data_IF_570967568707
#
_entry.id   IF_570967568707
#
_cell.length_a   1.000
_cell.length_b   1.000
_cell.length_c   1.000
_cell.angle_alpha   90.00
_cell.angle_beta   90.00
_cell.angle_gamma   90.00
#
_symmetry.space_group_name_H-M   'P 1'
#
loop_
_entity.id
_entity.type
_entity.pdbx_description
1 polymer ?
#
# COMPACT_ATOMS: atom_id res chain seq x y z
N UNK A 1 2.64 30.31 -26.56
CA UNK A 1 3.17 28.95 -26.49
C UNK A 1 1.80 28.13 -26.12
N UNK A 2 1.01 28.38 -24.64
CA UNK A 2 -0.09 28.14 -23.69
C UNK A 2 -1.03 27.91 -24.96
N UNK A 3 -1.23 29.01 -25.67
CA UNK A 3 -2.42 29.22 -26.79
C UNK A 3 -2.51 28.39 -28.36
N UNK A 4 -1.22 28.34 -28.44
CA UNK A 4 -0.71 27.12 -29.52
C UNK A 4 -1.15 25.65 -28.54
N UNK A 5 -0.51 25.54 -27.77
CA UNK A 5 -1.21 24.30 -27.24
C UNK A 5 -2.58 23.89 -27.07
N UNK A 6 -3.70 24.61 -26.38
CA UNK A 6 -4.78 24.83 -26.78
C UNK A 6 -5.50 24.57 -27.52
N UNK A 7 -5.24 25.11 -28.54
CA UNK A 7 -5.70 25.12 -29.93
C UNK A 7 -5.05 23.36 -30.59
N UNK A 8 -4.19 23.19 -30.52
CA UNK A 8 -4.10 21.89 -30.81
C UNK A 8 -4.75 20.80 -29.96
N UNK A 9 -4.99 20.68 -28.56
CA UNK A 9 -5.66 20.21 -27.55
C UNK A 9 -7.02 20.09 -27.87
N UNK A 10 -7.46 21.15 -28.09
CA UNK A 10 -8.83 21.59 -29.01
C UNK A 10 -9.54 20.72 -29.86
N UNK A 11 -8.02 20.34 -30.95
CA UNK A 11 -8.39 19.89 -32.40
C UNK A 11 -8.94 18.29 -32.03
N UNK A 12 -10.24 18.01 -32.10
CA UNK A 12 -10.80 16.63 -31.99
C UNK A 12 -10.67 15.65 -33.49
N UNK A 13 -10.15 16.34 -34.74
CA UNK A 13 -9.10 15.48 -35.77
C UNK A 13 -7.93 15.07 -35.30
N UNK A 14 -7.38 15.51 -34.46
CA UNK A 14 -6.11 15.18 -33.96
C UNK A 14 -5.67 14.26 -33.46
N UNK A 15 -4.85 13.38 -33.61
CA UNK A 15 -4.65 11.80 -32.21
C UNK A 15 -5.25 12.50 -30.92
N UNK A 16 -5.59 11.34 -30.30
CA UNK A 16 -6.27 11.48 -29.06
C UNK A 16 -4.68 11.69 -27.98
N UNK A 17 -3.46 10.71 -28.19
CA UNK A 17 -2.23 10.80 -27.14
C UNK A 17 -1.90 12.09 -27.67
N UNK A 18 -1.67 12.32 -28.72
CA UNK A 18 -1.47 14.06 -29.10
C UNK A 18 -1.78 15.09 -28.80
N UNK A 19 -2.93 15.03 -28.87
CA UNK A 19 -3.63 15.94 -27.61
C UNK A 19 -3.86 16.40 -26.33
N UNK A 20 -3.61 15.03 -25.85
CA UNK A 20 -3.71 14.45 -24.13
C UNK A 20 -2.31 14.69 -23.88
N UNK A 21 -0.96 15.12 -25.30
CA UNK A 21 0.32 15.50 -24.22
C UNK A 21 0.24 16.90 -24.11
N UNK A 22 -0.11 17.48 -25.58
CA UNK A 22 -0.23 18.63 -25.71
C UNK A 22 -1.10 19.54 -24.26
N UNK A 23 -2.57 19.01 -24.57
CA UNK A 23 -2.81 19.47 -23.23
C UNK A 23 -2.45 19.09 -22.11
N UNK A 24 -1.71 18.28 -21.34
CA UNK A 24 -1.20 18.15 -20.14
C UNK A 24 -0.07 19.37 -19.85
N UNK A 25 0.51 19.46 -20.94
CA UNK A 25 1.97 20.77 -20.76
C UNK A 25 0.83 22.15 -20.59
N UNK A 26 -0.43 22.01 -21.16
CA UNK A 26 -0.81 23.30 -21.17
C UNK A 26 -1.64 23.62 -19.96
N UNK A 27 -2.04 22.66 -19.21
CA UNK A 27 -3.02 22.53 -18.17
C UNK A 27 -4.38 22.10 -18.73
N UNK A 28 -4.75 21.66 -19.95
CA UNK A 28 -5.89 21.38 -20.50
C UNK A 28 -6.01 19.72 -19.79
N UNK A 29 -7.15 19.78 -18.91
CA UNK A 29 -7.46 18.02 -17.86
C UNK A 29 -8.17 17.35 -19.47
N UNK A 30 -9.86 17.91 -20.14
CA UNK A 30 -10.59 17.65 -21.28
C UNK A 30 -9.50 17.11 -22.17
N UNK A 31 -8.67 17.01 -23.07
CA UNK A 31 -8.37 16.48 -23.77
C UNK A 31 -7.27 15.16 -23.54
N UNK A 32 -6.51 14.99 -21.66
CA UNK A 32 -5.97 14.20 -21.41
C UNK A 32 -6.78 12.82 -21.17
N UNK A 33 -7.95 13.54 -21.02
CA UNK A 33 -9.54 11.86 -19.96
C UNK A 33 -9.56 11.17 -21.09
N UNK A 34 -9.58 11.01 -22.46
CA UNK A 34 -9.95 10.17 -22.97
C UNK A 34 -8.59 8.99 -23.58
N UNK A 35 -7.43 10.09 -23.23
CA UNK A 35 -6.56 8.70 -23.48
C UNK A 35 -5.91 8.13 -22.21
N UNK A 36 -6.48 8.74 -21.05
CA UNK A 36 -6.32 7.68 -19.89
C UNK A 36 -7.43 7.29 -18.83
N UNK A 37 -8.53 6.86 -19.71
CA UNK A 37 -9.80 6.49 -19.42
C UNK A 37 -9.67 5.02 -19.23
N UNK A 38 -10.01 4.97 -17.72
CA UNK A 38 -9.79 3.19 -17.50
C UNK A 38 -8.39 2.32 -16.26
N UNK A 39 -7.23 3.59 -16.91
CA UNK A 39 -5.66 3.22 -16.09
C UNK A 39 -6.29 4.33 -14.59
N UNK A 40 -5.86 3.85 -13.73
CA UNK A 40 -6.13 4.93 -12.15
C UNK A 40 -4.92 5.48 -12.34
N UNK A 41 -4.28 5.39 -12.15
CA UNK A 41 -2.70 6.19 -12.33
C UNK A 41 -2.27 7.50 -13.15
N UNK A 42 -2.86 6.58 -14.61
CA UNK A 42 -2.84 7.82 -15.23
C UNK A 42 -3.93 8.61 -15.12
N UNK A 43 -4.96 8.75 -15.08
CA UNK A 43 -6.05 9.91 -14.28
C UNK A 43 -5.77 9.97 -13.15
N UNK A 44 -5.06 9.43 -12.19
CA UNK A 44 -4.74 10.47 -10.71
C UNK A 44 -4.02 11.34 -11.38
N UNK A 45 -2.39 11.20 -11.91
CA UNK A 45 -1.81 11.48 -12.38
C UNK A 45 -2.20 12.97 -13.22
N UNK A 46 -2.76 12.74 -14.26
CA UNK A 46 -3.19 13.75 -15.46
C UNK A 46 -4.17 14.78 -14.47
N UNK A 47 -4.81 14.33 -13.61
CA UNK A 47 -5.55 15.40 -12.59
C UNK A 47 -4.57 16.12 -11.88
N UNK A 48 -3.69 15.65 -11.04
CA UNK A 48 -2.71 16.43 -10.00
C UNK A 48 -2.11 17.02 -10.77
N UNK A 49 -1.36 16.55 -12.32
CA UNK A 49 -0.63 17.29 -13.38
C UNK A 49 -0.69 18.96 -13.26
N UNK A 50 -2.56 19.05 -13.90
CA UNK A 50 -3.43 20.20 -13.81
C UNK A 50 -3.56 21.19 -13.03
N UNK A 51 -3.66 20.19 -12.21
CA UNK A 51 -3.47 21.26 -10.36
C UNK A 51 -2.20 21.94 -10.22
N UNK A 52 -1.17 21.35 -10.82
CA UNK A 52 0.05 22.41 -10.63
C UNK A 52 0.05 23.43 -11.41
N UNK A 53 0.10 22.76 -12.68
CA UNK A 53 -0.44 24.11 -13.82
C UNK A 53 -0.77 25.33 -13.48
N UNK A 54 -2.43 24.94 -12.96
CA UNK A 54 -2.99 25.88 -12.50
C UNK A 54 -2.52 26.55 -11.57
N UNK A 55 -1.54 26.26 -10.21
CA UNK A 55 -0.85 26.88 -9.28
C UNK A 55 0.48 27.43 -9.98
N UNK A 56 0.98 27.14 -10.50
CA UNK A 56 1.96 27.71 -11.39
C UNK A 56 1.46 28.88 -11.93
N UNK A 57 0.93 28.93 -12.62
CA UNK A 57 -0.43 29.81 -13.46
C UNK A 57 -0.55 31.17 -12.69
N UNK A 58 -1.48 30.46 -11.50
CA UNK A 58 -1.82 31.82 -10.46
C UNK A 58 -0.75 32.62 -9.79
N UNK A 59 0.71 31.60 -9.72
CA UNK A 59 1.42 32.10 -8.87
C UNK A 59 2.77 33.21 -9.83
N UNK A 60 2.76 32.97 -11.35
CA UNK A 60 3.64 33.63 -12.38
C UNK A 60 2.47 35.08 -12.66
N UNK A 61 1.26 34.86 -12.40
CA UNK A 61 0.11 35.66 -12.68
C UNK A 61 0.36 37.12 -11.25
N UNK A 62 0.46 36.22 -10.58
CA UNK A 62 -0.02 37.23 -8.72
C UNK A 62 1.70 38.30 -8.73
N UNK A 63 2.85 37.35 -8.97
CA UNK A 63 4.33 38.01 -9.20
C UNK A 63 4.52 38.43 -10.22
N UNK A 64 4.26 38.66 -10.95
CA UNK A 64 4.42 39.50 -12.31
C UNK A 64 5.27 38.78 -13.22
N UNK A 65 6.20 37.70 -12.44
CA UNK A 65 7.38 37.50 -13.57
C UNK A 65 7.43 37.08 -14.23
N UNK A 66 6.23 37.28 -15.57
CA UNK A 66 6.30 37.55 -16.89
C UNK A 66 5.90 38.78 -17.37
N UNK A 67 5.50 39.66 -16.43
CA UNK A 67 4.53 40.60 -17.24
C UNK A 67 5.38 41.75 -18.01
N UNK A 68 6.66 41.33 -18.14
CA UNK A 68 7.63 42.34 -19.25
C UNK A 68 8.15 41.77 -19.82
N UNK A 69 8.32 40.25 -20.14
CA UNK A 69 8.68 39.02 -20.66
C UNK A 69 6.97 39.00 -21.80
N UNK A 70 6.13 38.61 -21.15
CA UNK A 70 4.70 38.60 -22.58
C UNK A 70 4.61 39.68 -23.57
N UNK A 71 4.73 39.09 -24.23
CA UNK A 71 4.37 39.53 -25.62
C UNK A 71 2.92 39.15 -26.30
N UNK A 72 2.30 38.65 -25.21
CA UNK A 72 0.72 38.01 -25.90
C UNK A 72 -0.08 38.84 -25.47
N UNK A 73 -0.87 39.13 -26.74
CA UNK A 73 -1.99 39.97 -26.54
C UNK A 73 -2.99 39.94 -25.20
N UNK A 74 -3.44 41.37 -24.48
CA UNK A 74 -4.52 40.72 -23.42
C UNK A 74 -5.45 40.20 -23.75
N UNK A 75 -6.34 40.17 -24.62
CA UNK A 75 -7.19 39.75 -24.90
C UNK A 75 -7.13 38.22 -25.07
N UNK A 76 -6.27 37.91 -25.61
CA UNK A 76 -5.57 36.24 -26.08
C UNK A 76 -5.51 35.81 -24.59
N UNK A 77 -4.72 36.57 -23.53
CA UNK A 77 -4.37 36.19 -22.33
C UNK A 77 -5.75 35.92 -21.40
N UNK A 78 -6.58 36.89 -21.31
CA UNK A 78 -8.21 36.68 -20.66
C UNK A 78 -8.53 35.32 -20.98
N UNK A 79 -8.60 35.25 -22.49
CA UNK A 79 -9.28 34.20 -23.57
C UNK A 79 -8.81 32.56 -23.26
N UNK A 80 -7.49 32.77 -22.70
CA UNK A 80 -6.48 31.57 -22.18
C UNK A 80 -6.68 31.18 -20.79
N UNK A 81 -7.14 32.38 -20.07
CA UNK A 81 -6.82 32.24 -18.89
C UNK A 81 -8.75 31.54 -18.32
N UNK A 82 -9.83 32.41 -19.05
CA UNK A 82 -11.27 31.49 -19.08
C UNK A 82 -11.43 29.97 -19.75
N UNK A 83 -10.31 29.64 -20.39
CA UNK A 83 -10.55 28.59 -20.91
C UNK A 83 -9.13 27.09 -20.06
N UNK A 84 -8.64 27.61 -19.70
CA UNK A 84 -7.87 26.75 -18.81
C UNK A 84 -8.38 26.73 -17.19
N UNK A 85 -8.99 27.77 -16.68
CA UNK A 85 -9.44 27.99 -15.62
C UNK A 85 -10.04 26.54 -15.23
N UNK A 86 -8.89 26.26 -13.96
CA UNK A 86 -9.76 24.83 -13.63
C UNK A 86 -9.94 24.80 -11.90
N UNK A 87 -10.97 24.85 -11.33
CA UNK A 87 -11.45 25.13 -9.74
C UNK A 87 -10.00 24.39 -9.59
N UNK A 88 -9.80 24.95 -8.06
CA UNK A 88 -8.57 24.01 -7.30
C UNK A 88 -9.46 23.02 -6.72
N UNK A 89 -9.09 21.66 -6.58
CA UNK A 89 -9.23 20.52 -5.68
C UNK A 89 -7.97 20.33 -5.25
N UNK A 90 -8.72 20.62 -3.69
CA UNK A 90 -8.50 19.13 -3.48
C UNK A 90 -8.36 18.14 -3.46
N UNK A 91 -7.10 17.42 -2.71
CA UNK A 91 -6.57 15.47 -2.90
C UNK A 91 -7.82 14.90 -2.94
N UNK A 92 -8.85 15.36 -2.49
CA UNK A 92 -10.24 13.82 -1.48
C UNK A 92 -10.88 14.61 -3.17
N UNK A 93 -11.10 15.78 -3.62
CA UNK A 93 -12.05 16.18 -4.84
C UNK A 93 -11.39 15.48 -5.85
N UNK A 94 -9.98 15.53 -6.02
CA UNK A 94 -9.02 14.74 -7.42
C UNK A 94 -9.46 13.03 -7.18
N UNK A 95 -9.25 12.61 -6.02
CA UNK A 95 -9.22 11.19 -5.65
C UNK A 95 -11.33 10.81 -6.38
N UNK A 96 -12.42 11.91 -6.11
CA UNK A 96 -13.30 11.68 -6.39
C UNK A 96 -13.79 11.68 -7.80
N UNK A 97 -12.94 12.71 -8.58
CA UNK A 97 -13.16 12.68 -9.60
C UNK A 97 -12.46 11.52 -10.36
N UNK A 98 -11.36 10.96 -10.04
CA UNK A 98 -10.91 9.66 -11.03
C UNK A 98 -11.91 8.44 -10.60
N UNK A 99 -12.19 8.33 -9.41
CA UNK A 99 -13.52 7.49 -8.57
C UNK A 99 -14.86 7.50 -10.30
N UNK A 100 -15.24 8.76 -10.50
CA UNK A 100 -16.18 9.05 -10.96
C UNK A 100 -15.85 8.94 -12.59
N UNK A 101 -14.73 8.75 -12.89
CA UNK A 101 -14.10 8.65 -14.82
C UNK A 101 -13.71 6.57 -14.16
N UNK A 102 -13.59 6.32 -13.92
CA UNK A 102 -12.85 4.73 -13.82
C UNK A 102 -14.39 3.54 -14.27
N UNK A 103 -15.24 4.25 -13.93
CA UNK A 103 -16.30 3.03 -14.99
C UNK A 103 -16.51 1.87 -14.16
N UNK A 104 -16.86 2.02 -13.02
CA UNK A 104 -17.03 1.09 -11.81
C UNK A 104 -16.21 0.07 -12.04
N UNK A 105 -14.63 0.10 -12.34
CA UNK A 105 -13.71 -0.43 -11.86
C UNK A 105 -13.24 0.00 -10.31
N UNK A 106 -13.10 -0.94 -9.40
CA UNK A 106 -12.94 -0.50 -7.89
C UNK A 106 -10.87 -0.33 -8.28
N UNK A 107 -10.86 -0.14 -7.22
CA UNK A 107 -9.23 0.50 -6.64
C UNK A 107 -8.68 -0.94 -6.25
N UNK A 108 -7.20 -1.32 -6.75
CA UNK A 108 -6.53 -2.55 -6.22
C UNK A 108 -6.43 -2.41 -5.11
N UNK A 109 -5.92 -3.34 -3.54
CA UNK A 109 -5.38 -2.88 -2.49
C UNK A 109 -4.69 -1.99 -2.21
N UNK A 110 -3.43 -2.52 -3.25
CA UNK A 110 -2.52 -1.45 -3.01
C UNK A 110 -2.66 0.06 -3.59
N UNK A 111 -3.76 0.12 -5.01
CA UNK A 111 -4.31 1.63 -4.88
C UNK A 111 -5.33 2.37 -3.93
N UNK A 112 -5.44 1.61 -3.16
CA UNK A 112 -6.32 1.79 -1.73
C UNK A 112 -5.22 2.49 -1.07
N UNK A 113 -4.75 1.79 -0.68
CA UNK A 113 -3.39 2.36 0.32
C UNK A 113 -2.81 3.58 -0.37
N UNK A 114 -2.16 3.77 -1.30
CA UNK A 114 -1.76 4.47 -1.88
C UNK A 114 -2.53 6.03 -1.57
N UNK A 115 -4.04 5.84 -1.95
CA UNK A 115 -4.93 6.79 -1.92
C UNK A 115 -4.95 7.29 -0.95
N UNK A 116 -4.93 6.05 0.76
CA UNK A 116 -4.87 6.37 1.89
C UNK A 116 -3.48 7.29 2.59
N UNK A 117 -2.56 6.66 2.24
CA UNK A 117 -1.38 7.30 2.36
C UNK A 117 -1.11 9.00 1.84
N UNK A 118 -1.82 9.11 0.42
CA UNK A 118 -1.67 10.34 0.05
C UNK A 118 -2.15 11.84 0.94
N UNK A 119 -3.94 10.94 1.38
CA UNK A 119 -4.58 11.56 1.76
C UNK A 119 -4.50 11.59 3.72
N UNK A 120 -3.18 10.80 4.02
CA UNK A 120 -2.63 10.75 5.41
C UNK A 120 -3.85 9.80 6.30
N UNK A 121 -4.67 9.44 5.70
CA UNK A 121 -5.30 8.13 6.28
C UNK A 121 -5.26 7.10 6.86
N UNK A 122 -3.79 6.82 7.70
CA UNK A 122 -3.27 5.80 7.86
C UNK A 122 -4.03 4.76 9.01
N UNK A 123 -5.27 5.07 9.77
CA UNK A 123 -6.46 4.72 10.08
C UNK A 123 -6.83 3.60 9.38
N UNK A 124 -7.20 4.05 8.41
CA UNK A 124 -7.97 3.51 7.40
C UNK A 124 -7.70 2.58 6.92
N UNK A 125 -6.00 2.32 6.67
CA UNK A 125 -5.44 1.43 5.56
C UNK A 125 -5.39 0.44 6.98
N UNK A 126 -5.16 0.54 8.38
CA UNK A 126 -5.12 -0.59 9.65
C UNK A 126 -6.85 -1.15 9.35
N UNK A 127 -7.81 -0.47 9.54
CA UNK A 127 -9.17 -1.13 9.83
C UNK A 127 -9.34 -1.81 8.41
N UNK A 128 -9.11 -1.70 7.13
CA UNK A 128 -9.61 -2.14 5.89
C UNK A 128 -8.58 -3.51 6.00
N UNK A 129 -7.11 -3.70 6.73
CA UNK A 129 -5.97 -4.68 6.28
C UNK A 129 -6.65 -5.64 6.90
N UNK A 130 -7.49 -6.08 8.18
CA UNK A 130 -8.48 -6.76 8.61
C UNK A 130 -9.06 -7.49 7.89
N UNK A 131 -9.83 -6.73 7.03
CA UNK A 131 -10.54 -7.77 5.77
C UNK A 131 -9.63 -8.46 4.60
N UNK A 132 -8.84 -7.38 4.46
CA UNK A 132 -7.61 -7.84 3.32
C UNK A 132 -6.67 -9.16 3.63
N UNK A 133 -6.22 -9.19 4.70
CA UNK A 133 -5.79 -10.57 5.29
C UNK A 133 -6.44 -11.42 5.55
N UNK A 134 -7.56 -11.90 4.88
CA UNK A 134 -8.39 -12.77 5.04
C UNK A 134 -8.50 -13.61 3.89
N UNK A 135 -8.16 -13.06 2.95
CA UNK A 135 -7.91 -13.37 1.21
C UNK A 135 -6.44 -14.21 0.69
N UNK A 136 -5.79 -14.92 2.31
CA UNK A 136 -4.60 -15.51 2.03
C UNK A 136 -3.89 -14.92 0.67
N UNK A 137 -3.91 -13.96 0.17
CA UNK A 137 -2.23 -13.11 -0.76
C UNK A 137 -1.84 -13.19 -0.10
N UNK A 138 -0.55 -14.02 -0.57
CA UNK A 138 0.17 -14.36 0.18
C UNK A 138 1.75 -12.77 0.30
N UNK A 139 2.17 -12.31 -1.42
CA UNK A 139 2.57 -11.00 -1.66
C UNK A 139 1.77 -9.64 -1.18
N UNK A 140 0.51 -9.65 -0.93
CA UNK A 140 -0.36 -8.60 -0.16
C UNK A 140 -0.14 -8.47 1.10
N UNK A 141 0.22 -9.68 2.10
CA UNK A 141 0.39 -9.39 3.12
C UNK A 141 1.55 -9.26 3.62
N UNK A 142 2.49 -9.78 3.20
CA UNK A 142 4.09 -9.42 2.90
C UNK A 142 4.32 -8.10 3.25
N UNK A 143 3.55 -7.32 2.00
CA UNK A 143 3.82 -6.07 1.82
C UNK A 143 2.69 -5.07 2.83
N UNK A 144 1.55 -5.32 3.77
CA UNK A 144 1.21 -4.91 5.16
C UNK A 144 2.24 -5.20 5.76
N UNK A 145 2.94 -6.02 6.02
CA UNK A 145 3.67 -6.34 7.52
C UNK A 145 4.72 -5.59 7.08
N UNK A 146 5.68 -5.50 6.03
CA UNK A 146 6.68 -4.15 5.66
C UNK A 146 6.15 -3.01 5.80
N UNK A 147 4.98 -2.54 5.52
CA UNK A 147 4.46 -1.10 5.78
C UNK A 147 4.17 -0.84 6.74
N UNK A 148 3.59 -1.48 7.74
CA UNK A 148 3.32 -1.66 9.47
C UNK A 148 4.49 -1.26 10.29
N UNK A 149 5.61 -2.05 9.78
CA UNK A 149 7.51 -1.68 10.61
C UNK A 149 7.81 -0.36 9.88
N UNK A 150 7.10 0.19 8.79
CA UNK A 150 7.89 1.26 8.59
C UNK A 150 6.82 2.72 9.23
N UNK A 151 5.89 2.03 9.05
CA UNK A 151 4.95 3.22 10.11
C UNK A 151 5.45 3.30 11.82
N UNK A 152 5.88 2.10 12.01
CA UNK A 152 5.89 2.33 13.22
C UNK A 152 7.22 3.05 13.71
N UNK A 153 8.41 2.13 12.83
CA UNK A 153 9.53 3.18 12.22
C UNK A 153 9.46 4.83 13.01
N UNK A 154 8.27 5.21 11.79
CA UNK A 154 8.13 6.35 11.32
C UNK A 154 6.76 7.01 12.89
N UNK A 155 6.66 6.38 14.07
CA UNK A 155 5.90 6.69 14.96
C UNK A 155 4.40 7.25 14.18
N UNK A 156 3.99 5.95 13.43
CA UNK A 156 3.32 6.84 12.76
C UNK A 156 1.58 5.55 12.87
N UNK A 157 2.48 4.47 13.91
CA UNK A 157 1.48 3.42 13.64
C UNK A 157 0.21 4.17 15.13
N UNK A 158 -1.17 4.33 14.83
CA UNK A 158 -1.92 4.71 15.50
C UNK A 158 -2.91 3.61 16.38
N UNK A 159 -2.63 1.98 15.37
CA UNK A 159 -3.67 1.33 16.18
C UNK A 159 -2.44 -0.11 16.13
N UNK A 160 -2.05 0.07 16.94
CA UNK A 160 -0.29 -0.99 17.29
C UNK A 160 -1.03 -2.75 17.36
N UNK A 161 -2.24 -3.32 17.52
CA UNK A 161 -3.01 -4.03 17.63
C UNK A 161 -3.85 -4.70 16.77
N UNK A 162 -3.66 -3.79 15.65
CA UNK A 162 -3.84 -4.14 14.25
C UNK A 162 -2.95 -4.54 13.57
N UNK A 163 -1.90 -3.87 13.55
CA UNK A 163 -0.65 -3.74 12.95
C UNK A 163 -0.07 -4.95 14.12
N UNK A 164 -0.35 -5.37 15.00
CA UNK A 164 0.34 -6.78 15.44
C UNK A 164 0.03 -8.18 14.98
N UNK A 165 -1.86 -7.60 14.93
CA UNK A 165 -2.32 -8.80 14.01
C UNK A 165 -1.87 -9.30 12.32
N UNK A 166 -1.40 -8.42 11.89
CA UNK A 166 -1.36 -8.45 10.42
C UNK A 166 0.51 -8.89 10.39
N UNK A 167 1.29 -8.73 11.48
CA UNK A 167 2.76 -9.14 11.74
C UNK A 167 2.41 -10.77 11.76
N UNK A 168 1.79 -11.02 12.85
CA UNK A 168 0.96 -12.35 13.32
C UNK A 168 1.09 -13.00 12.12
N UNK A 169 -0.15 -12.61 11.39
CA UNK A 169 -0.73 -13.28 10.10
C UNK A 169 0.55 -13.63 9.29
N UNK A 170 1.25 -12.60 9.10
CA UNK A 170 2.83 -12.96 8.00
C UNK A 170 3.50 -14.03 8.45
N UNK A 171 4.05 -14.00 10.38
CA UNK A 171 4.74 -14.74 10.55
C UNK A 171 4.05 -16.28 10.45
N UNK A 172 2.92 -16.24 10.67
CA UNK A 172 2.39 -17.51 10.12
C UNK A 172 2.58 -18.06 8.86
N UNK A 173 2.35 -17.44 7.82
CA UNK A 173 2.35 -17.24 6.67
C UNK A 173 3.88 -17.96 6.30
N UNK A 174 4.51 -17.68 7.06
CA UNK A 174 6.42 -17.75 6.81
C UNK A 174 6.81 -19.51 7.61
N UNK A 175 5.76 -19.60 8.25
CA UNK A 175 6.01 -20.48 9.20
C UNK A 175 5.82 -22.07 8.24
N UNK A 176 4.45 -21.73 7.58
CA UNK A 176 3.39 -22.50 6.60
C UNK A 176 4.66 -22.83 5.88
N UNK A 177 5.24 -21.61 5.48
CA UNK A 177 6.21 -21.72 3.74
C UNK A 177 7.37 -22.40 4.32
N UNK A 178 7.84 -22.64 5.41
CA UNK A 178 8.98 -22.99 6.04
C UNK A 178 8.75 -24.86 5.73
N UNK A 179 7.36 -25.43 6.05
CA UNK A 179 6.79 -26.87 6.34
C UNK A 179 6.56 -27.04 4.52
N UNK A 180 6.44 -26.42 3.87
CA UNK A 180 6.15 -26.39 2.44
C UNK A 180 7.39 -26.37 1.27
N UNK A 181 8.11 -25.84 2.11
CA UNK A 181 9.75 -25.71 1.47
C UNK A 181 9.67 -24.21 0.50
N UNK A 182 8.86 -23.73 1.01
CA UNK A 182 8.73 -22.68 -0.01
C UNK A 182 9.69 -21.00 0.62
N UNK A 183 9.28 -21.63 1.78
CA UNK A 183 10.66 -20.54 2.70
C UNK A 183 11.58 -21.89 3.47
N UNK A 184 13.13 -20.96 3.49
CA UNK A 184 14.03 -21.45 3.90
C UNK A 184 14.94 -21.06 4.50
N UNK A 185 14.61 -19.45 5.25
CA UNK A 185 15.42 -18.74 6.22
C UNK A 185 14.91 -18.64 7.56
N UNK A 186 15.26 -19.77 8.54
CA UNK A 186 14.67 -19.72 9.92
C UNK A 186 14.84 -18.30 10.65
N UNK A 187 15.96 -17.65 10.51
CA UNK A 187 16.17 -16.70 10.92
C UNK A 187 15.05 -15.10 10.53
N UNK A 188 14.83 -15.15 9.25
CA UNK A 188 13.61 -14.40 8.52
C UNK A 188 12.64 -14.70 9.85
N UNK A 189 11.93 -15.39 9.72
CA UNK A 189 10.81 -15.89 10.35
C UNK A 189 11.11 -15.55 11.88
N UNK A 190 12.17 -16.02 12.48
CA UNK A 190 12.69 -15.31 13.61
C UNK A 190 12.83 -13.58 14.13
N UNK A 191 13.11 -12.70 12.97
CA UNK A 191 13.32 -11.44 12.76
C UNK A 191 11.58 -11.28 13.11
N UNK A 192 10.62 -10.97 12.29
CA UNK A 192 9.65 -11.31 11.78
C UNK A 192 8.34 -11.32 13.10
N UNK A 193 9.26 -12.92 13.87
CA UNK A 193 8.79 -12.82 15.38
C UNK A 193 9.14 -11.65 16.41
N UNK A 194 9.80 -11.86 16.22
CA UNK A 194 10.74 -10.37 17.66
C UNK A 194 10.10 -8.91 17.60
N UNK A 195 9.50 -8.59 16.16
CA UNK A 195 8.76 -7.36 15.77
C UNK A 195 7.09 -7.63 16.55
N UNK A 196 6.69 -8.59 17.28
CA UNK A 196 5.30 -8.26 17.67
C UNK A 196 5.41 -8.69 19.12
N UNK A 197 4.24 -8.29 20.06
CA UNK A 197 4.32 -8.28 21.54
C UNK A 197 4.88 -9.64 21.95
N UNK A 198 5.70 -9.27 23.11
CA UNK A 198 6.42 -10.95 23.65
C UNK A 198 5.23 -11.69 24.41
N UNK A 199 4.57 -11.43 24.58
CA UNK A 199 3.46 -12.89 24.61
C UNK A 199 2.73 -13.56 23.65
N UNK A 200 3.10 -12.87 22.51
CA UNK A 200 2.97 -13.62 20.81
C UNK A 200 3.64 -13.99 20.30
N UNK A 201 4.80 -13.64 20.59
CA UNK A 201 6.68 -14.12 20.20
C UNK A 201 7.23 -15.33 20.85
N UNK A 202 5.99 -16.10 22.09
CA UNK A 202 6.59 -17.19 22.51
C UNK A 202 5.56 -18.24 21.83
N UNK A 203 3.92 -17.86 21.62
CA UNK A 203 3.09 -18.56 21.10
C UNK A 203 3.45 -18.94 19.78
N UNK A 204 3.99 -17.85 18.90
CA UNK A 204 4.09 -18.26 17.24
C UNK A 204 5.37 -18.82 17.17
N UNK A 205 6.28 -18.64 18.09
CA UNK A 205 7.60 -19.86 18.17
C UNK A 205 8.01 -20.94 18.38
N UNK A 206 6.56 -21.00 19.82
CA UNK A 206 5.95 -22.20 19.68
C UNK A 206 5.45 -23.10 18.71
N UNK A 207 4.88 -22.53 18.25
CA UNK A 207 4.05 -23.22 16.77
C UNK A 207 4.77 -23.53 15.66
N UNK A 208 6.31 -22.93 15.67
CA UNK A 208 7.70 -22.63 14.47
C UNK A 208 8.02 -24.34 15.02
N UNK A 209 8.43 -24.16 16.20
CA UNK A 209 9.15 -25.58 16.56
C UNK A 209 8.15 -26.76 17.04
N UNK A 210 7.14 -26.65 16.76
CA UNK A 210 6.00 -28.27 16.97
C UNK A 210 6.11 -28.57 15.38
N UNK A 211 6.47 -27.77 14.25
CA UNK A 211 5.92 -28.11 12.93
C UNK A 211 7.16 -28.30 12.26
N UNK A 212 8.79 -28.16 12.99
CA UNK A 212 10.02 -28.98 12.43
C UNK A 212 10.36 -29.86 12.88
N UNK A 213 9.95 -30.55 11.41
CA UNK A 213 10.22 -32.06 11.92
C UNK A 213 11.81 -32.58 11.65
N UNK A 214 12.35 -31.69 10.48
CA UNK A 214 13.90 -32.36 10.64
C UNK A 214 15.20 -31.72 11.13
N UNK A 215 15.71 -32.50 11.65
CA UNK A 215 16.46 -32.39 12.31
C UNK A 215 17.74 -31.14 12.37
N UNK A 216 18.10 -30.90 11.70
CA UNK A 216 18.59 -30.08 10.87
C UNK A 216 18.10 -28.30 11.60
N UNK A 217 17.26 -28.34 10.40
CA UNK A 217 16.44 -27.04 10.72
C UNK A 217 15.75 -26.51 12.38
N UNK A 218 15.83 -27.63 13.29
CA UNK A 218 16.01 -27.88 14.96
C UNK A 218 17.11 -26.65 15.46
N UNK A 219 18.27 -27.02 15.29
CA UNK A 219 19.15 -26.24 15.66
C UNK A 219 19.15 -25.04 15.03
N UNK A 220 19.14 -24.45 13.59
CA UNK A 220 19.16 -22.97 12.56
C UNK A 220 18.05 -22.33 13.09
N UNK A 221 16.71 -23.24 14.21
CA UNK A 221 15.55 -22.24 14.71
C UNK A 221 15.67 -21.97 15.99
N UNK A 222 16.33 -22.87 16.80
CA UNK A 222 16.88 -22.35 17.80
C UNK A 222 17.98 -21.40 17.94
N UNK A 223 19.09 -21.33 17.14
CA UNK A 223 19.91 -20.48 17.14
C UNK A 223 19.41 -18.94 16.57
N UNK A 224 18.60 -19.00 15.14
CA UNK A 224 17.62 -17.98 14.75
C UNK A 224 16.83 -17.00 16.16
N UNK A 225 16.04 -17.79 16.80
CA UNK A 225 15.16 -17.13 17.79
C UNK A 225 15.93 -16.43 18.83
N UNK A 226 17.66 -17.54 19.46
CA UNK A 226 18.31 -16.82 20.24
C UNK A 226 18.97 -15.60 19.78
N UNK A 227 19.38 -15.32 18.64
CA UNK A 227 19.67 -14.09 17.94
C UNK A 227 18.82 -12.83 17.79
N UNK A 228 17.82 -13.35 17.50
CA UNK A 228 16.59 -12.09 17.25
C UNK A 228 15.91 -11.74 18.75
N UNK A 229 16.75 -12.37 20.28
CA UNK A 229 16.05 -11.87 21.41
C UNK A 229 14.63 -12.53 21.82
N UNK A 230 14.31 -13.39 20.77
CA UNK A 230 13.28 -14.51 21.40
C UNK A 230 13.04 -15.49 22.17
N UNK A 231 12.77 -15.26 23.35
CA UNK A 231 12.36 -15.94 24.68
C UNK A 231 12.02 -18.20 23.85
N UNK A 232 13.47 -18.61 23.45
CA UNK A 232 13.26 -19.84 23.23
C UNK A 232 12.64 -21.31 23.92
N UNK A 233 13.51 -20.61 25.08
CA UNK A 233 12.86 -21.39 26.79
C UNK A 233 12.07 -21.79 26.92
N UNK A 234 11.10 -20.26 26.83
CA UNK A 234 9.84 -20.30 27.06
C UNK A 234 8.78 -21.08 25.94
N UNK A 235 9.11 -20.41 24.93
CA UNK A 235 8.55 -21.25 23.50
C UNK A 235 8.95 -22.92 23.68
N UNK A 236 9.82 -23.17 24.18
CA UNK A 236 10.00 -25.06 23.64
C UNK A 236 9.13 -25.41 24.73
N UNK A 237 9.22 -24.72 26.19
CA UNK A 237 8.08 -25.30 27.26
C UNK A 237 6.86 -25.43 26.78
N UNK A 238 6.67 -24.31 26.08
CA UNK A 238 4.71 -24.15 25.77
C UNK A 238 4.85 -25.30 24.29
N UNK A 239 5.30 -25.18 23.62
CA UNK A 239 5.73 -26.43 22.73
C UNK A 239 5.72 -27.68 23.17
N UNK A 240 6.39 -28.03 24.34
CA UNK A 240 6.34 -29.41 24.61
C UNK A 240 4.97 -29.77 25.39
N UNK A 241 4.71 -28.33 26.26
CA UNK A 241 3.25 -28.65 26.86
C UNK A 241 2.20 -28.94 25.74
N UNK A 242 2.20 -28.51 24.67
CA UNK A 242 0.90 -28.82 24.00
C UNK A 242 1.24 -30.07 23.01
N UNK A 243 2.49 -30.34 23.11
CA UNK A 243 2.36 -31.86 22.41
C UNK A 243 2.05 -32.88 23.58
N UNK A 244 2.22 -32.38 24.83
CA UNK A 244 1.87 -33.88 26.20
C UNK A 244 0.28 -33.51 26.09
N UNK A 245 -0.54 -32.24 25.89
CA UNK A 245 -1.40 -32.36 26.24
C UNK A 245 -2.59 -32.90 24.97
N UNK A 246 -1.77 -33.07 23.31
CA UNK A 246 -2.29 -33.65 22.81
C UNK A 246 -2.50 -34.63 22.64
N UNK A 247 -1.49 -35.48 22.65
CA UNK A 247 -0.59 -36.68 23.16
C UNK A 247 -2.23 -37.52 24.48
N UNK A 248 -2.00 -36.99 25.56
CA UNK A 248 -2.88 -37.27 26.57
C UNK A 248 -4.60 -37.11 26.26
N UNK A 249 -4.94 -36.23 25.21
CA UNK A 249 -6.67 -36.01 24.75
C UNK A 249 -6.74 -37.06 23.45
N UNK A 250 -5.64 -37.61 22.60
CA UNK A 250 -5.03 -39.09 21.74
C UNK A 250 -5.72 -40.33 22.47
N UNK A 251 -5.46 -40.35 24.07
CA UNK A 251 -5.01 -41.48 24.77
C UNK A 251 -6.40 -41.24 25.65
N UNK A 252 -6.57 -40.37 25.91
CA UNK A 252 -8.45 -40.69 26.96
C UNK A 252 -9.39 -40.98 25.73
N UNK A 253 -9.14 -40.57 24.49
CA UNK A 253 -10.32 -41.28 23.62
C UNK A 253 -10.38 -42.90 23.42
N UNK A 254 -9.63 -43.28 23.94
CA UNK A 254 -8.91 -44.77 23.24
C UNK A 254 -9.72 -46.02 24.35
N UNK A 255 -10.70 -45.24 25.37
CA UNK A 255 -11.25 -46.20 26.41
C UNK A 255 -12.61 -46.14 26.20
N UNK A 256 -13.17 -45.79 24.89
CA UNK A 256 -15.03 -46.39 24.41
C UNK A 256 -15.16 -47.20 23.59
N UNK A 257 -14.22 -48.04 23.58
CA UNK A 257 -14.26 -49.01 22.15
C UNK A 257 -13.72 -50.84 23.02
N UNK A 258 -14.73 -50.71 24.12
CA UNK A 258 -14.75 -52.45 24.20
C UNK A 258 -16.07 -52.77 24.68
#
# INVERSE_FOLDING_TARGET
>A
WKWCALGIANNVSENVHYRATVGILCGHLQSAIPACQGNWEDLLWAHLRVQIEERVDRFLHEHHSTAEANTTDPEVLELLQSELQTEELSLQQVFSAVKSLMNGKKESKYQTCQRYLMLGQIRNIMQDSLEWIENKEDKFIRFLAHLILVLRLMGKDPQHDIGDTILEKYVTQLIDGLNEGSCECPELIAYYTSTVPSDRQIVLYAELMDRIQKSKHREEVVNAGTKAGVDVAASARVAIKKAITNIQQGYGNIDVLF
#
